data_IF_590298581335
#
_entry.id   IF_590298581335
#
_cell.length_a   1.000
_cell.length_b   1.000
_cell.length_c   1.000
_cell.angle_alpha   90.00
_cell.angle_beta   90.00
_cell.angle_gamma   90.00
#
_symmetry.space_group_name_H-M   'P 1'
#
loop_
_entity.id
_entity.type
_entity.pdbx_description
1 polymer ?
#
# COMPACT_ATOMS: atom_id res chain seq x y z
N UNK A 1 17.70 -42.59 -31.52
CA UNK A 1 18.06 -41.52 -31.33
C UNK A 1 17.48 -40.78 -30.48
N UNK A 2 18.20 -40.75 -29.17
CA UNK A 2 16.75 -40.18 -28.02
C UNK A 2 17.09 -38.40 -28.42
N UNK A 3 16.21 -37.46 -28.65
CA UNK A 3 16.48 -36.36 -28.44
C UNK A 3 16.51 -35.59 -27.37
N UNK A 4 17.46 -35.08 -26.58
CA UNK A 4 17.49 -34.48 -24.98
C UNK A 4 16.89 -33.04 -25.77
N UNK A 5 15.49 -33.24 -25.23
CA UNK A 5 14.83 -32.24 -24.88
C UNK A 5 15.59 -31.48 -23.59
N UNK A 6 16.52 -30.58 -23.97
CA UNK A 6 16.85 -29.32 -22.54
C UNK A 6 15.77 -28.87 -22.42
N UNK A 7 15.17 -29.33 -20.87
CA UNK A 7 14.39 -28.15 -20.21
C UNK A 7 14.61 -27.05 -20.49
N UNK A 8 14.04 -26.15 -21.04
CA UNK A 8 14.27 -24.76 -21.41
C UNK A 8 13.49 -23.85 -20.38
N UNK A 9 14.07 -24.65 -19.00
CA UNK A 9 14.15 -23.61 -17.91
C UNK A 9 15.07 -22.64 -17.69
N UNK A 10 14.36 -21.09 -17.83
CA UNK A 10 15.17 -19.81 -17.38
C UNK A 10 15.47 -20.00 -15.83
N UNK A 11 16.72 -20.48 -15.73
CA UNK A 11 17.09 -19.77 -14.39
C UNK A 11 17.88 -17.72 -14.46
N UNK A 12 17.06 -17.16 -13.57
CA UNK A 12 17.25 -16.20 -12.95
C UNK A 12 17.91 -16.12 -11.53
N UNK A 13 19.13 -15.55 -11.76
CA UNK A 13 19.69 -15.04 -10.09
C UNK A 13 19.17 -13.86 -9.37
N UNK A 14 18.63 -13.88 -8.14
CA UNK A 14 19.02 -12.01 -7.61
C UNK A 14 20.10 -11.90 -7.38
N UNK A 15 20.63 -10.85 -7.84
CA UNK A 15 21.89 -10.27 -7.48
C UNK A 15 21.61 -9.16 -6.11
N UNK A 16 23.22 -9.37 -5.41
CA UNK A 16 23.01 -8.09 -4.62
C UNK A 16 24.77 -7.37 -4.48
N UNK A 17 24.71 -5.82 -4.49
CA UNK A 17 25.73 -5.43 -4.45
C UNK A 17 27.29 -5.64 -4.02
N UNK A 18 27.13 -6.65 -2.76
CA UNK A 18 28.08 -7.16 -1.93
C UNK A 18 28.70 -8.00 -2.01
N UNK A 19 28.20 -9.18 -2.87
CA UNK A 19 28.22 -10.22 -3.15
C UNK A 19 28.59 -10.65 -4.63
N UNK A 20 29.45 -9.37 -5.59
CA UNK A 20 29.32 -9.55 -6.67
C UNK A 20 30.06 -11.16 -7.67
N UNK A 21 31.52 -11.60 -7.03
CA UNK A 21 31.99 -12.44 -7.25
C UNK A 21 31.32 -14.00 -7.27
N UNK A 22 30.63 -13.87 -5.94
CA UNK A 22 29.81 -15.27 -5.84
C UNK A 22 28.91 -15.06 -6.64
N UNK A 23 27.86 -13.79 -6.93
CA UNK A 23 27.09 -13.95 -8.38
C UNK A 23 27.81 -13.99 -9.17
N UNK A 24 28.61 -13.77 -9.62
CA UNK A 24 29.19 -14.50 -11.07
C UNK A 24 29.72 -15.80 -10.97
N UNK A 25 30.25 -16.49 -9.66
CA UNK A 25 30.36 -17.86 -9.74
C UNK A 25 29.45 -18.61 -9.75
N UNK A 26 28.65 -18.42 -8.72
CA UNK A 26 26.81 -19.02 -8.83
C UNK A 26 26.14 -19.24 -10.84
N UNK A 27 26.14 -17.73 -11.23
CA UNK A 27 25.78 -17.72 -12.41
C UNK A 27 26.57 -18.30 -13.70
N UNK A 28 27.54 -19.28 -13.32
CA UNK A 28 28.82 -19.38 -13.98
C UNK A 28 28.22 -20.99 -13.58
N UNK A 29 28.19 -21.17 -12.58
CA UNK A 29 28.14 -22.71 -11.88
C UNK A 29 27.01 -23.26 -12.31
N UNK A 30 25.48 -22.70 -12.32
CA UNK A 30 24.55 -23.14 -12.65
C UNK A 30 23.35 -22.22 -14.02
N UNK A 31 24.93 -22.28 -14.89
CA UNK A 31 24.41 -21.50 -15.91
C UNK A 31 22.99 -20.84 -16.17
N UNK A 32 22.82 -19.83 -15.15
CA UNK A 32 22.00 -18.78 -14.96
C UNK A 32 21.69 -17.90 -16.63
N UNK A 33 20.59 -17.88 -16.89
CA UNK A 33 20.30 -17.41 -18.29
C UNK A 33 20.27 -15.78 -18.15
N UNK A 34 19.92 -14.99 -16.90
CA UNK A 34 19.66 -13.88 -16.37
C UNK A 34 19.94 -13.44 -14.74
N UNK A 35 20.31 -12.30 -15.00
CA UNK A 35 20.57 -11.70 -13.53
C UNK A 35 19.59 -10.76 -13.58
N UNK A 36 19.28 -10.28 -12.01
CA UNK A 36 17.57 -9.70 -11.34
C UNK A 36 18.11 -8.78 -10.42
N UNK A 37 18.25 -7.50 -10.38
CA UNK A 37 18.44 -6.29 -8.98
C UNK A 37 17.59 -7.12 -7.85
N UNK A 38 18.30 -6.70 -6.61
CA UNK A 38 17.50 -6.49 -5.36
C UNK A 38 16.65 -5.52 -5.11
N UNK A 39 15.16 -5.90 -4.90
CA UNK A 39 14.28 -4.50 -4.61
C UNK A 39 14.86 -3.55 -3.42
N UNK A 40 15.03 -2.53 -4.26
CA UNK A 40 15.98 -1.33 -3.84
C UNK A 40 17.26 -0.83 -4.16
N UNK A 41 17.84 -2.14 -4.53
CA UNK A 41 19.55 -1.32 -5.31
C UNK A 41 19.41 -1.78 -6.67
N UNK A 42 20.55 -0.88 -6.67
CA UNK A 42 20.80 -0.96 -8.48
C UNK A 42 22.11 -2.05 -8.58
N UNK A 43 22.02 -2.43 -9.86
CA UNK A 43 23.26 -3.74 -10.19
C UNK A 43 23.91 -3.07 -10.61
N UNK A 44 25.26 -3.78 -9.97
CA UNK A 44 26.63 -2.94 -10.18
C UNK A 44 26.95 -3.00 -11.72
N UNK A 45 28.03 -2.38 -11.81
CA UNK A 45 28.29 -2.39 -13.59
C UNK A 45 28.69 -3.37 -14.11
N UNK A 46 29.36 -4.12 -12.58
CA UNK A 46 29.93 -5.73 -12.92
C UNK A 46 29.45 -6.41 -13.44
N UNK A 47 28.00 -6.67 -13.08
CA UNK A 47 27.26 -7.72 -13.46
C UNK A 47 25.91 -7.60 -14.45
N UNK A 48 26.30 -5.87 -14.45
CA UNK A 48 25.50 -5.45 -16.21
C UNK A 48 26.51 -5.59 -17.33
N UNK A 49 27.67 -6.09 -17.00
CA UNK A 49 28.56 -6.64 -18.04
C UNK A 49 28.64 -8.02 -18.32
N UNK A 50 27.69 -8.59 -17.81
CA UNK A 50 27.85 -9.78 -17.85
C UNK A 50 27.03 -10.44 -18.86
N UNK A 51 27.33 -11.53 -19.95
CA UNK A 51 26.82 -11.82 -20.96
C UNK A 51 25.26 -13.09 -21.22
N UNK A 52 24.47 -12.33 -19.79
CA UNK A 52 23.10 -13.08 -19.77
C UNK A 52 21.97 -11.23 -19.44
N UNK A 53 20.71 -11.87 -19.28
CA UNK A 53 19.79 -10.97 -19.50
C UNK A 53 19.61 -10.27 -18.47
N UNK A 54 19.31 -8.76 -18.24
CA UNK A 54 19.21 -8.37 -16.90
C UNK A 54 17.87 -7.77 -16.72
N UNK A 55 17.41 -7.89 -15.45
CA UNK A 55 15.69 -7.66 -15.06
C UNK A 55 16.14 -6.76 -14.01
N UNK A 56 15.17 -5.72 -14.23
CA UNK A 56 15.44 -4.22 -13.34
C UNK A 56 13.95 -4.28 -12.53
N UNK A 57 14.13 -4.10 -11.41
CA UNK A 57 12.56 -3.60 -10.62
C UNK A 57 12.42 -2.36 -10.82
N UNK A 58 11.24 -2.05 -11.47
CA UNK A 58 10.85 -0.43 -11.79
C UNK A 58 9.48 -0.35 -10.38
N UNK A 59 9.60 0.75 -9.64
CA UNK A 59 8.46 1.07 -8.85
C UNK A 59 7.41 1.78 -9.27
N UNK A 60 6.40 1.50 -8.94
CA UNK A 60 5.02 2.41 -10.30
C UNK A 60 4.57 3.23 -9.11
N UNK A 61 4.88 3.17 -7.72
CA UNK A 61 3.52 3.63 -6.93
C UNK A 61 4.24 4.57 -5.68
N UNK A 62 5.62 4.61 -5.75
CA UNK A 62 6.88 5.48 -5.23
C UNK A 62 8.09 5.84 -5.62
N UNK A 63 8.64 6.28 -4.41
CA UNK A 63 9.99 6.71 -5.38
C UNK A 63 10.09 8.31 -5.76
N UNK A 64 8.72 9.25 -5.52
CA UNK A 64 8.74 10.00 -5.67
C UNK A 64 7.74 10.74 -4.77
N UNK A 65 8.18 11.65 -3.44
CA UNK A 65 7.63 12.61 -2.69
C UNK A 65 7.65 14.15 -2.74
N UNK A 66 8.22 14.84 -4.15
CA UNK A 66 7.53 15.61 -4.31
C UNK A 66 6.49 15.70 -5.71
N UNK A 67 6.32 14.85 -5.82
CA UNK A 67 5.15 14.28 -6.87
C UNK A 67 3.97 14.25 -6.29
N UNK A 68 3.81 13.60 -5.27
CA UNK A 68 3.09 12.86 -4.00
C UNK A 68 2.71 14.15 -2.97
N UNK A 69 3.28 14.35 -2.42
CA UNK A 69 3.27 16.57 -1.79
C UNK A 69 2.48 17.11 -2.60
N UNK A 70 3.02 17.01 -3.99
CA UNK A 70 2.19 18.36 -4.54
C UNK A 70 0.59 17.75 -5.30
N UNK A 71 0.38 16.47 -4.97
CA UNK A 71 -1.56 15.87 -5.43
C UNK A 71 -1.21 15.13 -4.55
N UNK A 72 -1.75 15.43 -3.06
CA UNK A 72 -2.29 14.36 -1.80
C UNK A 72 -3.46 13.75 -1.91
N UNK A 73 -4.59 14.40 -3.00
CA UNK A 73 -5.81 13.62 -3.63
C UNK A 73 -5.49 12.75 -4.01
N UNK A 74 -4.19 12.23 -4.86
CA UNK A 74 -4.04 11.05 -5.39
C UNK A 74 -2.68 10.55 -4.75
N UNK A 75 -2.65 10.28 -3.55
CA UNK A 75 -2.11 9.50 -2.68
C UNK A 75 -3.22 7.85 -2.18
N UNK A 76 -2.33 6.68 -2.29
CA UNK A 76 -3.20 5.77 -1.97
C UNK A 76 -3.85 5.89 -0.75
N UNK A 77 -5.16 5.17 -1.09
CA UNK A 77 -5.87 5.26 0.36
C UNK A 77 -6.51 3.84 0.54
N UNK A 78 -6.86 3.71 2.01
CA UNK A 78 -7.93 2.40 2.32
C UNK A 78 -9.26 2.53 3.38
N UNK A 79 -9.86 2.16 2.72
CA UNK A 79 -11.02 1.93 4.01
C UNK A 79 -10.60 1.32 5.32
N UNK A 80 -10.35 1.85 6.77
CA UNK A 80 -10.49 1.36 7.36
C UNK A 80 -11.91 1.58 8.30
N UNK A 81 -12.31 0.76 9.60
CA UNK A 81 -13.14 0.41 10.02
C UNK A 81 -12.52 1.14 11.78
N UNK A 82 -13.29 1.63 12.07
CA UNK A 82 -12.77 2.10 13.60
C UNK A 82 -13.08 1.08 14.85
N UNK A 83 -12.41 0.89 16.05
CA UNK A 83 -13.39 0.19 16.78
C UNK A 83 -14.43 0.05 17.20
N UNK A 84 -15.18 -1.35 17.99
CA UNK A 84 -16.52 -1.06 18.01
C UNK A 84 -16.70 -1.02 19.37
N UNK A 85 -17.48 0.26 19.07
CA UNK A 85 -17.67 0.93 20.69
C UNK A 85 -19.52 0.54 21.27
N UNK A 86 -19.46 0.21 22.16
CA UNK A 86 -20.63 0.51 23.42
C UNK A 86 -21.15 1.51 23.36
N UNK A 87 -22.78 2.04 23.05
CA UNK A 87 -23.03 3.53 23.46
C UNK A 87 -23.55 3.52 24.61
N UNK A 88 -23.27 4.27 25.60
CA UNK A 88 -23.35 4.69 26.99
C UNK A 88 -24.76 5.50 27.67
N UNK A 89 -24.97 6.25 26.35
CA UNK A 89 -26.30 7.45 26.19
C UNK A 89 -26.63 7.70 25.07
N UNK A 90 -26.83 9.19 24.99
CA UNK A 90 -27.94 9.50 23.52
C UNK A 90 -26.58 10.01 22.60
N UNK A 91 -25.34 10.23 22.82
CA UNK A 91 -24.51 10.02 22.36
C UNK A 91 -23.12 9.66 22.26
N UNK A 92 -22.32 9.32 21.90
CA UNK A 92 -21.24 8.35 21.34
C UNK A 92 -20.04 9.16 20.45
N UNK A 93 -18.89 9.46 21.21
CA UNK A 93 -17.52 9.77 20.18
C UNK A 93 -16.50 8.42 20.23
N UNK A 94 -16.22 8.71 18.79
CA UNK A 94 -15.62 7.55 18.50
C UNK A 94 -14.50 8.02 17.70
N UNK A 95 -12.76 7.50 18.40
CA UNK A 95 -11.62 8.39 17.80
C UNK A 95 -11.34 6.93 16.87
N UNK A 96 -11.54 7.44 15.68
CA UNK A 96 -11.18 6.67 14.37
C UNK A 96 -9.51 6.34 14.24
N UNK A 97 -8.59 6.96 14.53
CA UNK A 97 -7.16 6.44 14.58
C UNK A 97 -6.65 5.16 15.83
N UNK A 98 -7.48 5.12 16.86
CA UNK A 98 -7.16 4.37 17.75
C UNK A 98 -7.06 3.28 17.73
N UNK A 99 -6.02 2.60 17.77
CA UNK A 99 -5.27 1.17 17.38
C UNK A 99 -4.53 1.00 16.28
N UNK A 100 -4.94 2.45 15.22
CA UNK A 100 -4.12 1.66 13.99
C UNK A 100 -2.31 2.45 14.08
N UNK A 101 -1.73 1.98 13.00
CA UNK A 101 -0.37 2.95 12.64
C UNK A 101 -0.47 4.32 12.39
N UNK A 102 -0.28 5.13 13.15
CA UNK A 102 -0.68 6.24 13.05
C UNK A 102 0.26 7.14 12.06
N UNK A 103 1.92 6.40 12.09
CA UNK A 103 2.86 6.75 11.49
C UNK A 103 2.69 6.38 9.62
N UNK A 104 1.72 5.63 9.59
CA UNK A 104 1.38 4.80 7.93
C UNK A 104 0.43 5.67 7.52
N UNK A 105 -0.71 6.08 8.31
CA UNK A 105 -1.77 6.08 8.06
C UNK A 105 -2.05 7.48 8.64
N UNK A 106 -2.96 8.24 7.51
CA UNK A 106 -3.74 9.37 8.08
C UNK A 106 -5.20 9.82 7.25
N UNK A 107 -6.10 10.16 8.59
CA UNK A 107 -7.70 10.64 8.02
C UNK A 107 -7.64 10.92 6.86
N UNK A 108 -8.47 10.65 5.94
CA UNK A 108 -8.61 11.68 4.63
C UNK A 108 -9.57 12.58 4.70
N UNK A 109 -9.17 14.24 5.10
CA UNK A 109 -10.21 15.35 5.44
C UNK A 109 -10.27 15.89 4.04
N UNK A 110 -9.70 15.80 3.02
CA UNK A 110 -10.16 16.35 1.80
C UNK A 110 -11.06 16.20 0.96
N UNK A 111 -11.74 15.06 1.44
CA UNK A 111 -12.98 14.47 0.53
C UNK A 111 -13.74 14.37 1.86
N UNK A 112 -15.63 14.78 1.41
CA UNK A 112 -16.35 14.54 2.60
C UNK A 112 -16.89 13.54 3.14
N UNK A 113 -16.41 13.26 3.92
CA UNK A 113 -16.89 12.24 5.00
C UNK A 113 -18.17 11.75 4.93
N UNK A 114 -19.05 12.56 4.74
CA UNK A 114 -20.51 12.40 4.36
C UNK A 114 -20.97 11.27 2.94
N UNK A 115 -20.47 12.59 2.49
CA UNK A 115 -20.45 11.06 0.70
C UNK A 115 -19.87 9.68 1.31
N UNK A 116 -18.62 9.85 1.81
CA UNK A 116 -17.99 8.78 1.35
C UNK A 116 -17.96 7.76 3.03
N UNK A 117 -18.13 8.21 3.96
CA UNK A 117 -17.75 7.16 4.99
C UNK A 117 -19.40 6.74 5.37
N UNK A 118 -19.27 5.66 5.85
CA UNK A 118 -20.23 5.23 6.60
C UNK A 118 -20.37 4.61 7.88
N UNK A 119 -21.28 5.40 8.99
CA UNK A 119 -21.41 5.14 10.18
C UNK A 119 -22.41 3.95 10.67
N UNK A 120 -22.00 2.50 11.15
CA UNK A 120 -23.07 1.44 11.75
C UNK A 120 -23.28 1.08 12.85
N UNK A 121 -24.45 1.20 12.94
CA UNK A 121 -25.17 0.17 14.30
C UNK A 121 -25.27 -1.31 14.00
N UNK A 122 -23.60 -1.67 14.85
CA UNK A 122 -23.46 -2.98 14.83
C UNK A 122 -25.04 -3.94 15.33
N UNK A 123 -25.95 -3.46 16.57
CA UNK A 123 -26.90 -4.15 17.05
C UNK A 123 -27.82 -4.48 16.13
N UNK A 124 -27.97 -3.81 15.33
CA UNK A 124 -29.17 -3.59 14.14
C UNK A 124 -28.33 -4.20 12.65
N UNK A 125 -27.53 -3.76 12.23
CA UNK A 125 -26.86 -4.08 11.27
C UNK A 125 -27.19 -2.62 10.30
N UNK A 126 -28.30 -1.75 10.72
CA UNK A 126 -28.33 -0.47 9.80
C UNK A 126 -27.45 0.42 9.92
N UNK A 127 -27.53 1.44 8.70
CA UNK A 127 -26.38 2.64 9.12
C UNK A 127 -27.16 3.63 9.18
N UNK A 128 -26.69 4.52 10.00
CA UNK A 128 -26.86 5.58 11.02
C UNK A 128 -27.01 6.60 9.59
N UNK A 129 -27.82 7.55 9.59
CA UNK A 129 -28.29 8.09 8.93
C UNK A 129 -27.24 9.72 9.09
N UNK A 130 -26.97 10.03 7.80
CA UNK A 130 -25.89 11.13 7.67
C UNK A 130 -26.08 12.63 8.77
N UNK A 131 -27.32 12.94 9.25
CA UNK A 131 -27.52 14.16 10.17
C UNK A 131 -27.57 13.79 11.35
N UNK A 132 -27.16 12.34 11.72
CA UNK A 132 -26.84 11.74 12.86
C UNK A 132 -25.48 11.65 13.27
N UNK A 133 -24.74 11.96 13.05
CA UNK A 133 -23.15 12.18 13.07
C UNK A 133 -22.34 13.49 12.57
N UNK A 134 -21.13 13.63 13.44
CA UNK A 134 -20.56 14.44 12.98
C UNK A 134 -18.96 13.67 13.21
N UNK A 135 -18.10 14.91 12.33
CA UNK A 135 -16.98 14.33 12.11
C UNK A 135 -15.71 16.06 12.64
N UNK A 136 -15.02 15.54 13.88
CA UNK A 136 -14.44 16.35 14.26
C UNK A 136 -13.18 16.38 14.11
N UNK A 137 -12.57 16.91 12.63
CA UNK A 137 -11.30 17.04 12.54
C UNK A 137 -10.25 17.77 13.51
N UNK A 138 -10.13 18.56 14.25
CA UNK A 138 -9.84 19.13 14.80
C UNK A 138 -9.10 17.33 16.23
N UNK A 139 -10.28 16.76 16.72
CA UNK A 139 -9.96 15.69 17.79
C UNK A 139 -9.67 14.08 17.07
N UNK A 140 -10.02 14.80 15.39
CA UNK A 140 -10.37 13.28 14.99
C UNK A 140 -10.80 11.96 15.41
N UNK A 141 -12.18 12.96 15.85
CA UNK A 141 -13.46 11.69 16.17
C UNK A 141 -14.76 12.10 15.87
N UNK A 142 -15.41 11.13 15.68
CA UNK A 142 -16.94 11.15 14.93
C UNK A 142 -18.00 11.41 16.20
N UNK A 143 -18.66 11.70 16.62
CA UNK A 143 -19.89 11.98 17.21
C UNK A 143 -21.06 11.64 16.64
N UNK A 144 -21.52 10.87 17.66
CA UNK A 144 -22.50 9.84 16.89
C UNK A 144 -23.90 10.22 18.07
N UNK A 145 -24.98 10.15 17.59
CA UNK A 145 -26.54 10.05 18.21
C UNK A 145 -26.85 8.96 18.04
N UNK A 146 -27.04 8.45 19.26
CA UNK A 146 -26.61 6.96 19.43
C UNK A 146 -28.15 5.95 20.66
N UNK A 147 -28.48 4.93 20.39
CA UNK A 147 -29.57 4.39 21.31
C UNK A 147 -28.59 3.93 22.18
N UNK A 148 -28.52 3.88 23.44
CA UNK A 148 -27.75 3.28 24.31
C UNK A 148 -27.70 1.77 24.71
N UNK A 149 -26.65 1.26 24.83
CA UNK A 149 -26.32 0.00 24.72
C UNK A 149 -26.15 -0.99 23.30
N UNK A 150 -26.62 0.14 22.43
CA UNK A 150 -26.45 -0.56 20.92
C UNK A 150 -24.16 -0.14 20.83
N UNK A 151 -23.87 -1.32 19.93
CA UNK A 151 -22.88 -0.65 19.29
C UNK A 151 -21.96 -0.24 17.81
N UNK A 152 -21.63 0.77 17.64
CA UNK A 152 -21.27 1.08 16.66
C UNK A 152 -19.96 0.95 15.65
N UNK A 153 -19.78 1.43 14.88
CA UNK A 153 -18.65 1.80 14.21
C UNK A 153 -18.82 2.88 12.67
N UNK A 154 -17.31 3.09 12.63
CA UNK A 154 -17.31 4.17 11.53
C UNK A 154 -16.78 3.31 10.81
N UNK A 155 -16.83 3.24 9.43
CA UNK A 155 -16.12 3.21 8.10
C UNK A 155 -15.78 4.31 7.46
N UNK A 156 -14.33 4.77 7.08
CA UNK A 156 -13.61 5.88 7.13
C UNK A 156 -12.79 5.82 6.30
N UNK A 157 -11.49 6.83 4.99
CA UNK A 157 -10.96 6.71 4.25
C UNK A 157 -10.00 6.68 5.14
N UNK A 158 -8.42 6.46 4.79
CA UNK A 158 -7.30 7.37 5.28
C UNK A 158 -6.01 7.18 4.28
N UNK A 159 -5.33 7.74 3.79
CA UNK A 159 -4.27 7.78 3.24
C UNK A 159 -3.16 6.93 3.65
N UNK A 160 -2.47 6.09 2.96
CA UNK A 160 -1.24 5.45 2.96
C UNK A 160 -0.13 6.86 3.04
N UNK A 161 0.32 7.18 4.08
CA UNK A 161 1.67 7.96 4.29
C UNK A 161 3.27 8.04 4.41
N UNK A 162 3.26 6.49 4.85
CA UNK A 162 4.84 5.76 4.78
C UNK A 162 4.66 4.60 3.74
N UNK A 163 5.14 4.17 2.78
CA UNK A 163 5.67 2.76 1.73
C UNK A 163 5.97 2.03 3.07
N UNK A 164 5.44 0.88 2.99
CA UNK A 164 5.98 -0.10 4.14
C UNK A 164 7.37 -0.87 3.73
N UNK A 165 7.33 -0.88 2.25
CA UNK A 165 9.00 -1.28 1.98
C UNK A 165 10.29 -0.42 2.57
N UNK A 166 9.79 0.89 2.44
CA UNK A 166 11.01 2.33 2.67
C UNK A 166 10.59 1.93 4.27
N UNK A 167 9.53 2.11 5.15
CA UNK A 167 9.51 1.89 6.61
C UNK A 167 10.25 0.30 6.87
N UNK A 168 9.88 -0.90 6.41
CA UNK A 168 11.20 -1.57 6.76
C UNK A 168 12.67 -1.29 6.65
N UNK A 169 12.93 -0.67 5.48
CA UNK A 169 14.77 -0.62 5.62
C UNK A 169 14.67 0.64 6.25
N UNK A 170 13.86 1.84 6.66
CA UNK A 170 14.21 2.77 7.27
C UNK A 170 14.70 2.37 8.87
N UNK A 171 13.39 1.22 9.43
CA UNK A 171 13.57 0.84 10.47
C UNK A 171 14.93 -0.74 10.63
N UNK A 172 14.99 -1.41 9.57
CA UNK A 172 16.08 -2.98 9.45
C UNK A 172 17.45 -2.70 8.74
N UNK A 173 17.17 -1.67 8.10
CA UNK A 173 18.33 -1.74 7.34
C UNK A 173 19.42 -0.23 7.27
N UNK A 174 18.49 0.73 8.23
CA UNK A 174 19.41 2.02 8.75
C UNK A 174 19.06 3.47 8.12
N UNK A 175 17.75 2.98 6.70
CA UNK A 175 17.69 4.05 5.62
C UNK A 175 17.36 5.14 6.62
N UNK A 176 17.84 5.75 7.46
CA UNK A 176 17.00 6.85 8.54
C UNK A 176 17.44 8.24 7.99
N UNK A 177 18.59 8.32 7.18
CA UNK A 177 19.04 9.69 6.52
C UNK A 177 18.18 10.31 5.64
N UNK A 178 16.93 9.07 4.50
CA UNK A 178 16.11 9.26 3.73
C UNK A 178 14.39 9.82 4.52
N UNK A 179 13.94 11.17 4.02
CA UNK A 179 12.56 10.95 4.10
C UNK A 179 11.76 9.56 4.26
N UNK A 180 10.57 10.38 4.89
CA UNK A 180 9.74 8.83 4.33
C UNK A 180 8.72 8.63 3.22
N UNK A 181 8.63 7.74 1.91
CA UNK A 181 8.21 7.96 1.04
C UNK A 181 6.69 7.39 0.72
N UNK A 182 6.24 8.74 0.21
CA UNK A 182 4.53 8.17 0.18
C UNK A 182 4.52 7.58 -0.82
N UNK A 183 3.38 7.02 -0.88
CA UNK A 183 2.81 5.99 -2.12
C UNK A 183 2.11 6.55 -3.04
N UNK A 184 1.56 7.00 -4.00
CA UNK A 184 0.30 6.90 -5.41
C UNK A 184 0.12 6.60 -6.09
N UNK A 185 -1.57 6.45 -6.66
CA UNK A 185 -2.30 5.74 -6.76
C UNK A 185 -2.25 5.98 -8.74
N UNK A 186 -1.23 4.86 -9.30
CA UNK A 186 -1.38 5.08 -10.66
C UNK A 186 -2.82 4.55 -11.44
N UNK A 187 -3.60 4.27 -11.01
CA UNK A 187 -5.01 4.49 -11.60
C UNK A 187 -5.94 6.40 -11.53
N UNK A 188 -5.21 6.87 -10.60
CA UNK A 188 -5.75 8.37 -10.92
C UNK A 188 -5.08 9.14 -12.05
N UNK A 189 -6.36 10.06 -12.66
CA UNK A 189 -5.70 10.55 -14.53
C UNK A 189 -4.45 11.00 -14.12
N UNK A 190 -3.69 12.00 -13.09
CA UNK A 190 -2.60 12.72 -13.20
C UNK A 190 -1.61 11.66 -12.87
N UNK A 191 -1.40 11.01 -12.20
CA UNK A 191 -0.45 10.23 -11.55
C UNK A 191 -0.36 9.31 -12.63
N UNK A 192 -1.64 8.61 -13.13
CA UNK A 192 -1.42 7.82 -14.37
C UNK A 192 -0.35 8.14 -15.70
N UNK A 193 -0.98 9.57 -16.53
CA UNK A 193 -0.31 10.29 -16.58
C UNK A 193 1.57 10.27 -16.55
N UNK A 194 1.70 10.89 -15.73
CA UNK A 194 3.05 11.05 -14.59
C UNK A 194 3.84 9.61 -14.59
N UNK A 195 3.19 8.70 -14.12
CA UNK A 195 3.91 7.21 -14.45
C UNK A 195 4.04 6.90 -15.51
N UNK A 196 3.54 7.19 -17.00
CA UNK A 196 3.81 6.84 -18.09
C UNK A 196 5.21 7.52 -18.36
N UNK A 197 5.07 8.90 -18.80
CA UNK A 197 6.36 9.57 -18.60
C UNK A 197 7.87 9.21 -18.02
N UNK A 198 7.72 8.93 -16.61
CA UNK A 198 8.61 8.69 -15.56
C UNK A 198 9.05 7.27 -16.34
N UNK A 199 7.98 6.20 -16.56
CA UNK A 199 8.35 4.76 -16.73
C UNK A 199 9.41 4.88 -18.43
N UNK A 200 8.45 5.84 -19.60
CA UNK A 200 8.96 5.87 -20.79
C UNK A 200 10.78 6.76 -20.76
N UNK A 201 11.09 7.65 -19.78
CA UNK A 201 12.34 8.41 -19.25
C UNK A 201 13.28 7.34 -18.55
N UNK A 202 12.37 6.64 -17.65
CA UNK A 202 13.09 5.83 -17.08
C UNK A 202 14.08 4.55 -17.93
N UNK A 203 12.89 3.95 -19.34
CA UNK A 203 13.66 2.87 -20.30
C UNK A 203 14.42 3.50 -21.46
N UNK A 204 14.39 4.92 -21.43
CA UNK A 204 15.43 5.42 -21.99
C UNK A 204 16.74 5.81 -21.60
N UNK A 205 16.99 5.87 -20.24
CA UNK A 205 17.71 5.50 -19.54
C UNK A 205 18.53 4.56 -18.98
N UNK A 206 17.83 3.82 -19.47
CA UNK A 206 18.45 2.24 -18.57
C UNK A 206 17.98 1.36 -20.26
N UNK A 207 18.93 1.26 -21.29
CA UNK A 207 18.54 0.94 -22.22
C UNK A 207 19.40 -0.59 -22.56
N UNK A 208 20.02 -0.98 -21.08
CA UNK A 208 21.08 -2.47 -21.09
C UNK A 208 19.82 -3.26 -20.19
N UNK A 209 18.72 -2.61 -19.93
CA UNK A 209 17.86 -3.64 -19.21
C UNK A 209 16.84 -4.48 -20.09
N UNK A 210 17.04 -5.53 -19.96
CA UNK A 210 16.27 -6.15 -21.43
C UNK A 210 14.31 -6.68 -20.84
N UNK A 211 14.80 -6.78 -19.03
CA UNK A 211 12.92 -7.16 -18.73
C UNK A 211 13.02 -6.00 -17.64
N UNK A 212 11.65 -5.27 -17.32
CA UNK A 212 11.29 -4.83 -16.64
C UNK A 212 10.37 -5.50 -15.96
N UNK A 213 10.82 -5.73 -14.21
CA UNK A 213 9.84 -6.28 -13.27
C UNK A 213 9.12 -5.22 -12.46
N UNK A 214 7.46 -4.89 -13.11
CA UNK A 214 6.93 -4.32 -12.17
C UNK A 214 6.71 -4.54 -11.06
N UNK A 215 7.45 -3.91 -9.74
CA UNK A 215 6.92 -4.52 -8.47
C UNK A 215 5.30 -3.64 -7.68
N UNK A 216 4.79 -4.07 -6.64
CA UNK A 216 4.27 -3.61 -5.97
C UNK A 216 2.66 -2.29 -6.88
N UNK A 217 1.72 -2.32 -7.72
CA UNK A 217 0.93 -1.31 -7.59
C UNK A 217 0.84 -0.73 -6.75
N UNK A 218 0.26 -1.44 -6.07
CA UNK A 218 -0.52 -0.97 -4.54
C UNK A 218 0.23 -1.95 -3.14
N UNK A 219 0.48 -1.55 -2.06
CA UNK A 219 0.74 -1.35 -0.85
C UNK A 219 -0.56 -2.29 -0.68
N UNK A 220 -0.03 -3.81 0.21
CA UNK A 220 -0.75 -4.64 0.47
C UNK A 220 -0.69 -5.33 1.44
N UNK A 221 0.03 -4.68 2.30
CA UNK A 221 0.96 -5.12 3.69
C UNK A 221 1.52 -3.80 4.39
N UNK A 222 1.18 -4.05 6.14
CA UNK A 222 2.01 -3.23 6.52
C UNK A 222 2.74 -3.79 7.58
N UNK A 223 3.72 -2.83 8.28
CA UNK A 223 4.88 -3.94 8.76
C UNK A 223 4.25 -3.45 10.75
N UNK A 224 4.79 -4.63 11.90
CA UNK A 224 4.90 -4.22 12.89
C UNK A 224 6.00 -4.40 13.59
N UNK A 225 6.10 -3.57 14.74
CA UNK A 225 7.81 -4.07 15.01
C UNK A 225 7.50 -3.94 16.52
N UNK A 226 8.29 -4.51 16.99
CA UNK A 226 8.43 -4.62 18.72
C UNK A 226 8.85 -3.75 19.23
N UNK A 227 9.39 -3.06 20.50
CA UNK A 227 10.55 -1.81 21.37
C UNK A 227 11.70 -2.38 20.97
N UNK A 228 11.94 -4.24 20.61
CA UNK A 228 13.35 -4.40 19.85
C UNK A 228 13.67 -4.02 18.83
N UNK A 229 13.09 -3.64 17.85
CA UNK A 229 12.59 -3.51 16.42
C UNK A 229 12.87 -4.93 15.81
N UNK A 230 11.65 -5.51 16.13
CA UNK A 230 11.79 -6.99 15.82
C UNK A 230 10.34 -7.10 14.95
N UNK A 231 10.45 -7.82 13.76
CA UNK A 231 9.41 -7.89 13.36
C UNK A 231 8.25 -8.96 13.95
N UNK A 232 6.77 -8.12 14.24
CA UNK A 232 6.42 -8.65 14.77
C UNK A 232 4.98 -9.74 13.47
N UNK A 233 4.85 -8.84 12.68
CA UNK A 233 3.70 -9.39 11.38
C UNK A 233 4.21 -8.56 10.44
N UNK A 234 3.76 -9.12 9.26
CA UNK A 234 3.75 -8.55 7.67
C UNK A 234 2.69 -9.72 7.43
N UNK A 235 1.97 -8.40 6.55
CA UNK A 235 0.62 -9.39 6.05
C UNK A 235 0.85 -8.97 4.16
N UNK A 236 1.67 -9.65 3.49
CA UNK A 236 1.95 -9.53 2.36
C UNK A 236 0.91 -9.71 0.95
N UNK A 237 -0.19 -9.93 1.14
CA UNK A 237 -1.25 -10.19 0.92
C UNK A 237 -2.85 -10.01 1.14
N UNK A 238 -2.95 -8.85 2.06
CA UNK A 238 -3.69 -8.96 2.79
C UNK A 238 -5.03 -8.39 1.73
N UNK A 239 -6.16 -8.38 2.42
CA UNK A 239 -7.54 -8.22 1.72
C UNK A 239 -8.03 -6.70 1.42
N UNK A 240 -6.88 -5.99 2.13
CA UNK A 240 -6.81 -4.74 1.40
C UNK A 240 -7.14 -4.49 -0.25
N UNK A 241 -7.83 -3.45 -0.04
CA UNK A 241 -8.07 -2.52 -1.73
C UNK A 241 -7.80 -1.51 -1.56
N UNK A 242 -7.19 -1.21 -1.93
CA UNK A 242 -6.74 0.56 -2.17
C UNK A 242 -7.48 1.35 -3.05
N UNK A 243 -8.28 2.07 -2.54
CA UNK A 243 -9.58 2.68 -3.04
C UNK A 243 -9.60 4.67 -2.60
N UNK A 244 -10.45 5.23 -3.39
CA UNK A 244 -10.12 6.53 -3.55
C UNK A 244 -11.48 7.02 -3.89
N UNK A 245 -11.86 8.13 -3.47
CA UNK A 245 -13.32 8.91 -4.06
C UNK A 245 -13.53 8.61 -5.84
N UNK A 246 -12.54 8.99 -6.12
CA UNK A 246 -11.91 8.98 -7.35
C UNK A 246 -12.35 7.26 -8.18
N UNK A 247 -11.68 6.48 -7.75
CA UNK A 247 -12.43 5.35 -8.18
C UNK A 247 -13.39 4.59 -7.65
N UNK A 248 -13.83 4.92 -6.14
CA UNK A 248 -15.22 4.69 -5.98
C UNK A 248 -16.56 5.44 -6.99
N UNK A 249 -15.78 6.49 -7.37
CA UNK A 249 -16.52 7.04 -8.61
C UNK A 249 -16.76 6.82 -9.88
N UNK A 250 -15.86 6.22 -10.16
CA UNK A 250 -15.91 5.21 -11.90
C UNK A 250 -16.43 3.70 -11.54
N UNK A 251 -16.64 2.74 -10.00
CA UNK A 251 -17.07 2.03 -9.72
C UNK A 251 -18.55 2.31 -9.82
N UNK A 252 -19.05 3.36 -9.25
CA UNK A 252 -20.44 3.62 -9.08
C UNK A 252 -20.95 3.84 -10.58
N UNK A 253 -20.19 4.78 -11.58
CA UNK A 253 -21.08 4.68 -12.61
C UNK A 253 -21.18 3.38 -13.48
N UNK A 254 -19.94 2.61 -13.50
CA UNK A 254 -19.83 0.98 -14.03
C UNK A 254 -21.02 0.49 -13.36
N UNK A 255 -21.01 0.02 -11.98
CA UNK A 255 -21.81 -0.64 -11.66
C UNK A 255 -23.35 0.05 -11.25
N UNK A 256 -23.81 1.01 -11.32
CA UNK A 256 -25.13 1.54 -11.42
C UNK A 256 -25.66 1.69 -9.94
N UNK A 257 -24.69 0.89 -9.01
CA UNK A 257 -25.18 1.65 -7.65
C UNK A 257 -24.26 2.03 -6.65
N UNK A 258 -24.61 2.92 -5.58
CA UNK A 258 -23.40 3.36 -4.81
C UNK A 258 -22.61 2.28 -3.80
N UNK A 259 -21.26 2.28 -4.01
CA UNK A 259 -20.68 1.86 -3.11
C UNK A 259 -20.48 1.43 -1.71
N UNK A 260 -20.73 0.77 -1.09
CA UNK A 260 -20.29 0.87 0.62
C UNK A 260 -19.14 0.28 1.27
N UNK A 261 -18.97 0.76 2.15
CA UNK A 261 -17.75 0.56 3.07
C UNK A 261 -17.65 -0.89 3.53
N UNK A 262 -18.70 -1.40 3.54
CA UNK A 262 -19.04 -2.62 4.64
C UNK A 262 -18.83 -3.67 3.40
N UNK A 263 -18.61 -3.32 2.47
CA UNK A 263 -18.45 -4.67 1.23
C UNK A 263 -17.02 -5.23 1.07
N UNK A 264 -16.06 -4.06 2.09
CA UNK A 264 -14.55 -4.55 1.85
C UNK A 264 -14.08 -4.48 3.57
N UNK A 265 -14.89 -3.94 4.26
CA UNK A 265 -14.17 -3.92 5.58
C UNK A 265 -14.37 -4.88 6.84
N UNK A 266 -15.67 -5.86 6.14
CA UNK A 266 -15.95 -7.06 6.54
C UNK A 266 -15.45 -7.08 8.39
N UNK A 267 -16.24 -6.35 9.10
CA UNK A 267 -16.57 -5.83 10.30
C UNK A 267 -14.92 -5.57 11.00
N UNK A 268 -13.95 -5.68 10.38
CA UNK A 268 -13.00 -5.33 11.10
C UNK A 268 -11.99 -6.09 10.38
N UNK A 269 -12.36 -7.36 9.86
CA UNK A 269 -11.30 -8.48 9.77
C UNK A 269 -10.35 -7.80 8.85
N UNK A 270 -10.35 -7.31 7.72
CA UNK A 270 -10.06 -6.67 6.24
C UNK A 270 -8.53 -5.67 7.33
N UNK A 271 -9.22 -5.13 8.15
CA UNK A 271 -7.99 -4.09 8.82
C UNK A 271 -6.83 -4.43 9.63
N UNK A 272 -7.03 -5.87 10.10
CA UNK A 272 -6.36 -6.39 11.29
C UNK A 272 -4.83 -6.39 10.70
N UNK A 273 -4.22 -5.73 9.68
CA UNK A 273 -3.12 -5.59 9.27
C UNK A 273 -2.53 -4.19 9.69
N UNK A 274 -3.40 -3.29 9.70
CA UNK A 274 -3.60 -1.94 9.97
C UNK A 274 -3.24 -1.47 11.19
N UNK A 275 -3.61 -2.18 12.30
CA UNK A 275 -3.75 -2.24 13.49
C UNK A 275 -2.83 -2.46 14.56
N UNK A 276 -2.33 -1.60 15.68
CA UNK A 276 -1.54 -1.97 16.63
C UNK A 276 -1.97 -3.31 17.51
N UNK A 277 -0.71 -4.51 17.34
CA UNK A 277 -0.90 -4.98 18.05
C UNK A 277 -1.19 -5.22 19.72
#
# INVERSE_FOLDING_TARGET
>A
MGGNHAMTGRLTLPTDADIIDETIRLKNLLGADALRDCDGTEMPEALLSEPVKKYATYYTTRKDNEWAMKHPEEIQQEYLISNRITARGETLRIRLMEGFHTEQLKVNTLDDPKRWWEVIDRTTGEVVPADAWEFDEASGEVEIRTIPYHEYTVSFLAFLIWDPVHMYNFITNDWKDTPHQLTYDVRQPKTKQYVKEKLRKWCEDNPHIDVVRFTTFFHQFTLTFDDKKREKFVEWFGYSASVSPYILEQFEKWAGYKFRPEYIVDQGYHNSMFRVP
#
